data_IF_914404672274
#
_entry.id   IF_914404672274
#
_cell.length_a   1.000
_cell.length_b   1.000
_cell.length_c   1.000
_cell.angle_alpha   90.00
_cell.angle_beta   90.00
_cell.angle_gamma   90.00
#
_symmetry.space_group_name_H-M   'P 1'
#
loop_
_entity.id
_entity.type
_entity.pdbx_description
1 polymer ?
#
# COMPACT_ATOMS: atom_id res chain seq x y z
N UNK A 1 41.34 9.25 -10.69
CA UNK A 1 40.77 9.47 -9.89
C UNK A 1 40.61 8.28 -9.47
N UNK A 2 40.63 7.27 -8.35
CA UNK A 2 40.33 6.22 -7.74
C UNK A 2 38.90 6.11 -6.98
N UNK A 3 37.99 5.59 -7.61
CA UNK A 3 36.53 5.10 -7.47
C UNK A 3 36.76 4.78 -5.93
N UNK A 4 35.75 5.13 -4.84
CA UNK A 4 35.66 4.61 -3.87
C UNK A 4 34.62 3.20 -3.85
N UNK A 5 35.46 1.68 -3.49
CA UNK A 5 34.76 0.47 -3.72
C UNK A 5 34.09 0.15 -2.17
N UNK A 6 32.73 0.59 -2.11
CA UNK A 6 32.08 0.14 -1.36
C UNK A 6 31.64 -1.61 -0.98
N UNK A 7 31.98 -2.62 -2.26
CA UNK A 7 31.79 -3.83 -1.80
C UNK A 7 33.02 -4.10 -2.43
N UNK A 8 33.68 -5.34 -1.97
CA UNK A 8 34.98 -5.98 -2.21
C UNK A 8 34.73 -7.02 -3.86
N UNK A 9 35.83 -6.93 -4.52
CA UNK A 9 35.67 -7.94 -5.57
C UNK A 9 36.04 -8.79 -5.27
N UNK A 10 34.82 -9.63 -5.83
CA UNK A 10 34.54 -11.35 -5.61
C UNK A 10 34.15 -11.81 -3.93
N UNK A 11 33.55 -10.61 -3.69
CA UNK A 11 32.66 -10.63 -2.64
C UNK A 11 31.53 -11.93 -2.80
N UNK A 12 31.39 -13.10 -1.75
CA UNK A 12 30.46 -14.29 -2.29
C UNK A 12 29.61 -14.25 -0.72
N UNK A 13 28.49 -14.30 -1.39
CA UNK A 13 27.04 -14.26 -0.13
C UNK A 13 26.46 -15.40 -0.19
N UNK A 14 26.25 -16.54 0.49
CA UNK A 14 25.77 -17.77 0.37
C UNK A 14 24.41 -17.82 0.46
N UNK A 15 23.61 -16.80 -0.45
CA UNK A 15 22.25 -16.56 -0.08
C UNK A 15 21.61 -17.70 -0.49
N UNK A 16 21.82 -19.12 -1.12
CA UNK A 16 21.14 -20.27 -1.19
C UNK A 16 21.02 -20.99 -0.08
N UNK A 17 21.52 -20.71 0.87
CA UNK A 17 21.98 -21.00 2.34
C UNK A 17 20.18 -21.38 3.09
N UNK A 18 19.37 -20.10 2.54
CA UNK A 18 18.28 -19.52 3.19
C UNK A 18 17.11 -19.35 2.17
N UNK A 19 17.69 -20.07 0.88
CA UNK A 19 16.00 -20.29 -0.10
C UNK A 19 15.06 -20.68 1.12
N UNK A 20 15.38 -21.82 1.51
CA UNK A 20 13.57 -22.77 2.16
C UNK A 20 12.83 -21.59 3.11
N UNK A 21 14.04 -20.91 4.12
CA UNK A 21 13.08 -19.91 5.14
C UNK A 21 12.66 -18.67 4.21
N UNK A 22 13.08 -18.52 2.84
CA UNK A 22 12.57 -17.49 1.83
C UNK A 22 10.96 -18.14 1.21
N UNK A 23 11.12 -18.89 0.86
CA UNK A 23 10.71 -19.82 0.35
C UNK A 23 8.89 -19.59 1.09
N UNK A 24 9.85 -20.26 2.18
CA UNK A 24 8.29 -20.91 3.57
C UNK A 24 7.75 -19.36 3.92
N UNK A 25 8.87 -18.34 4.19
CA UNK A 25 8.20 -17.27 4.03
C UNK A 25 7.45 -16.36 3.56
N UNK A 26 7.83 -16.57 2.27
CA UNK A 26 7.08 -16.05 0.96
C UNK A 26 5.33 -16.78 0.64
N UNK A 27 5.54 -17.86 0.89
CA UNK A 27 3.94 -18.96 0.88
C UNK A 27 3.33 -18.47 2.13
N UNK A 28 3.69 -18.19 2.84
CA UNK A 28 3.11 -17.52 4.46
C UNK A 28 2.48 -16.64 4.01
N UNK A 29 3.27 -16.00 3.99
CA UNK A 29 2.62 -14.07 3.15
C UNK A 29 1.49 -13.95 2.40
N UNK A 30 2.02 -14.87 1.03
CA UNK A 30 0.80 -15.27 0.12
C UNK A 30 -0.58 -15.93 0.30
N UNK A 31 -0.44 -16.84 1.27
CA UNK A 31 -1.49 -17.33 2.07
C UNK A 31 -2.55 -16.65 2.41
N UNK A 32 -1.53 -15.77 3.43
CA UNK A 32 -2.39 -14.87 5.00
C UNK A 32 -2.81 -13.33 3.85
N UNK A 33 -2.13 -12.98 2.99
CA UNK A 33 -2.51 -12.08 1.99
C UNK A 33 -4.25 -12.43 0.98
N UNK A 34 -4.03 -13.52 0.86
CA UNK A 34 -5.08 -14.20 0.30
C UNK A 34 -6.57 -14.61 1.16
N UNK A 35 -5.82 -14.44 2.12
CA UNK A 35 -7.16 -14.80 3.57
C UNK A 35 -7.56 -13.34 3.95
N UNK A 36 -6.59 -12.18 3.85
CA UNK A 36 -6.78 -11.54 4.68
C UNK A 36 -8.11 -10.84 3.33
N UNK A 37 -8.28 -10.67 2.51
CA UNK A 37 -8.92 -10.76 1.06
C UNK A 37 -9.99 -11.33 1.47
N UNK A 38 -10.85 -12.22 2.00
CA UNK A 38 -11.65 -12.60 2.26
C UNK A 38 -12.41 -12.05 3.31
N UNK A 39 -11.63 -11.98 4.50
CA UNK A 39 -11.97 -11.79 6.18
C UNK A 39 -11.77 -10.18 6.23
N UNK A 40 -11.36 -9.42 5.88
CA UNK A 40 -11.18 -7.77 5.93
C UNK A 40 -12.13 -7.31 5.13
N UNK A 41 -12.01 -8.07 3.99
CA UNK A 41 -12.71 -7.25 2.42
C UNK A 41 -11.73 -6.67 1.41
N UNK A 42 -12.31 -5.68 0.68
CA UNK A 42 -11.18 -4.63 0.01
C UNK A 42 -11.76 -3.53 0.05
N UNK A 43 -11.55 -2.50 -0.06
CA UNK A 43 -11.84 -1.22 -0.12
C UNK A 43 -12.19 -0.88 -1.60
N UNK A 44 -13.65 -1.33 -1.93
CA UNK A 44 -13.89 -1.11 -2.87
C UNK A 44 -14.33 0.59 -3.21
N UNK A 45 -14.06 0.59 -4.77
CA UNK A 45 -13.75 2.02 -5.34
C UNK A 45 -15.34 2.48 -5.94
N UNK A 46 -15.90 3.54 -6.12
CA UNK A 46 -16.64 3.73 -6.94
C UNK A 46 -17.30 2.95 -8.08
N UNK A 47 -16.32 2.78 -8.85
CA UNK A 47 -16.64 1.49 -10.04
C UNK A 47 -17.68 0.30 -9.26
N UNK A 48 -17.18 -0.28 -8.20
CA UNK A 48 -17.54 -1.56 -7.52
C UNK A 48 -18.82 -1.04 -6.57
N UNK A 49 -18.86 -0.70 -5.58
CA UNK A 49 -19.72 0.10 -4.90
C UNK A 49 -20.77 1.04 -4.95
N UNK A 50 -20.66 1.66 -6.54
CA UNK A 50 -21.50 2.83 -6.41
C UNK A 50 -21.23 4.16 -5.50
N UNK A 51 -20.91 5.08 -6.06
CA UNK A 51 -20.74 6.80 -4.98
C UNK A 51 -20.74 8.13 -5.73
N UNK A 52 -19.96 8.66 -5.10
CA UNK A 52 -20.05 9.89 -5.70
C UNK A 52 -18.57 10.58 -5.45
N UNK A 53 -18.09 11.08 -6.49
CA UNK A 53 -16.50 11.48 -6.94
C UNK A 53 -16.51 12.85 -6.63
N UNK A 54 -16.37 13.22 -5.65
CA UNK A 54 -15.95 15.10 -5.71
C UNK A 54 -14.49 15.78 -5.94
N UNK A 55 -14.18 16.15 -6.69
CA UNK A 55 -13.61 16.62 -7.15
C UNK A 55 -13.31 18.19 -7.04
N UNK A 56 -12.17 18.83 -5.49
CA UNK A 56 -12.19 19.95 -5.29
C UNK A 56 -10.77 20.75 -5.88
N UNK A 57 -10.64 21.49 -6.76
CA UNK A 57 -9.69 22.23 -6.65
C UNK A 57 -9.67 23.45 -5.56
N UNK A 58 -7.95 23.33 -4.83
CA UNK A 58 -7.98 24.71 -4.22
C UNK A 58 -6.66 25.43 -4.34
N UNK A 59 -6.62 26.55 -4.54
CA UNK A 59 -5.37 27.38 -4.93
C UNK A 59 -4.79 27.93 -4.11
N UNK A 60 -5.26 27.26 -2.47
CA UNK A 60 -4.50 27.53 -1.33
C UNK A 60 -4.12 26.11 -0.24
N UNK A 61 -3.30 25.96 0.31
CA UNK A 61 -3.54 24.24 1.34
C UNK A 61 -4.66 24.65 2.38
N UNK A 62 -5.78 23.35 1.52
CA UNK A 62 -7.14 23.46 2.95
C UNK A 62 -7.09 22.49 3.32
N UNK A 63 -7.72 22.53 5.39
CA UNK A 63 -7.94 22.06 5.89
C UNK A 63 -8.76 21.15 5.52
N UNK A 64 -8.04 19.80 5.39
CA UNK A 64 -9.05 18.40 5.12
C UNK A 64 -10.56 18.03 5.90
N UNK A 65 -9.98 18.57 7.59
CA UNK A 65 -10.98 18.41 8.68
C UNK A 65 -12.75 18.56 8.59
N UNK A 66 -12.21 19.77 8.35
CA UNK A 66 -13.78 21.21 8.20
C UNK A 66 -14.46 21.05 7.49
N UNK A 67 -13.61 20.41 6.18
CA UNK A 67 -13.96 20.33 4.55
C UNK A 67 -14.92 18.76 5.06
N UNK A 68 -14.19 17.87 4.98
CA UNK A 68 -14.93 16.80 5.54
C UNK A 68 -16.13 16.75 6.20
N UNK A 69 -16.19 17.55 7.21
CA UNK A 69 -17.52 17.53 8.76
C UNK A 69 -18.63 18.38 7.66
N UNK A 70 -18.40 19.33 7.01
CA UNK A 70 -19.45 20.17 6.33
C UNK A 70 -19.87 19.16 5.12
N UNK A 71 -19.11 18.06 4.19
CA UNK A 71 -19.31 17.33 3.10
C UNK A 71 -20.47 16.40 4.16
N UNK A 72 -20.20 15.85 4.70
CA UNK A 72 -21.15 14.72 5.67
C UNK A 72 -22.02 14.94 5.92
N UNK A 73 -22.22 16.73 5.92
CA UNK A 73 -23.71 16.63 6.60
C UNK A 73 -24.62 16.92 5.41
N UNK A 74 -24.04 17.03 4.40
CA UNK A 74 -25.12 17.00 2.81
C UNK A 74 -25.78 15.81 2.37
N UNK A 75 -25.86 14.50 3.41
CA UNK A 75 -26.34 13.50 3.11
C UNK A 75 -25.87 12.53 1.76
N UNK A 76 -24.43 13.17 1.32
CA UNK A 76 -24.21 12.34 0.08
C UNK A 76 -24.17 10.68 -0.33
N UNK A 77 -24.49 10.16 1.03
CA UNK A 77 -23.71 9.11 1.32
C UNK A 77 -23.11 8.07 2.79
N UNK A 78 -23.21 7.78 3.27
CA UNK A 78 -23.04 6.85 4.89
C UNK A 78 -21.75 6.60 4.29
#
# INVERSE_FOLDING_TARGET
MKYLKLVPDNTKIPFMRFRMVGIVLSTVLTIASIVLLFTRGLNYGIDFEGGILIEIGAEQAVHLAPLRSGLNTLGLGD
#
